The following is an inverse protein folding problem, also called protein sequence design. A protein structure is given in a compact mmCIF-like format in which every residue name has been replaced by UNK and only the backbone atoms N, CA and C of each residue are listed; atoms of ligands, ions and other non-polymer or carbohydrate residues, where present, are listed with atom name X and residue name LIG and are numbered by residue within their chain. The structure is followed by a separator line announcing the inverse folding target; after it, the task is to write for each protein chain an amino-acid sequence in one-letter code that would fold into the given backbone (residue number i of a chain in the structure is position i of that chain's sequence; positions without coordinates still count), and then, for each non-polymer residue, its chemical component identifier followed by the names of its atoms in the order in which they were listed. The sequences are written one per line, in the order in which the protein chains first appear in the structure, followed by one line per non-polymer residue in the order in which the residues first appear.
data_IF_540116969151
#
_entry.id   IF_540116969151
#
_cell.length_a   1.000
_cell.length_b   1.000
_cell.length_c   1.000
_cell.angle_alpha   90.00
_cell.angle_beta   90.00
_cell.angle_gamma   90.00
#
_symmetry.space_group_name_H-M   'P 1'
#
loop_
_entity.id
_entity.type
_entity.pdbx_description
1 polymer ?
#
# COMPACT_ATOMS: atom_id res chain seq x y z
N UNK A 1 5.05 -8.26 1.32
CA UNK A 1 4.69 -7.53 0.10
C UNK A 1 4.62 -6.01 -0.14
N UNK A 2 4.67 -5.80 -1.29
CA UNK A 2 4.67 -4.48 -1.28
C UNK A 2 4.16 -4.44 -2.63
N UNK A 3 2.87 -3.00 -2.90
CA UNK A 3 2.62 -3.08 -4.50
C UNK A 3 2.28 -1.32 -4.50
N UNK A 4 1.68 -1.20 -6.03
CA UNK A 4 1.18 -0.01 -6.25
C UNK A 4 0.62 0.03 -7.74
N UNK A 5 -0.32 1.31 -7.39
CA UNK A 5 -1.53 1.09 -8.63
C UNK A 5 -1.15 2.54 -8.77
N UNK A 6 -1.84 2.69 -10.69
CA UNK A 6 -1.46 4.53 -10.91
C UNK A 6 -2.84 4.01 -11.79
N UNK A 7 -3.61 4.18 -11.80
CA UNK A 7 -4.60 3.86 -12.21
C UNK A 7 -5.09 2.76 -14.09
N UNK A 8 -4.09 2.93 -14.42
CA UNK A 8 -3.57 2.34 -15.64
C UNK A 8 -2.70 0.62 -15.75
N UNK A 9 -2.07 0.23 -14.84
CA UNK A 9 -1.17 -0.64 -14.02
C UNK A 9 -0.91 -0.77 -12.91
N UNK A 10 -0.32 -2.02 -12.20
CA UNK A 10 0.09 -2.23 -10.94
C UNK A 10 1.07 -3.23 -11.14
N UNK A 11 1.78 -2.93 -10.05
CA UNK A 11 2.86 -4.31 -10.06
C UNK A 11 2.42 -4.78 -8.00
N UNK A 12 3.01 -6.13 -7.65
CA UNK A 12 2.80 -6.25 -6.18
C UNK A 12 4.23 -7.30 -6.38
N UNK A 13 5.13 -7.04 -5.29
CA UNK A 13 6.23 -7.40 -5.13
C UNK A 13 5.94 -8.52 -3.89
N UNK A 14 6.90 -9.56 -4.57
CA UNK A 14 6.50 -10.20 -3.13
C UNK A 14 7.99 -11.15 -2.80
N UNK A 15 8.50 -11.34 -1.22
CA UNK A 15 9.81 -11.55 -0.78
C UNK A 15 10.17 -12.85 -1.62
N UNK A 16 9.37 -13.61 -1.63
CA UNK A 16 9.69 -15.19 -2.37
C UNK A 16 10.21 -15.37 -3.59
N UNK A 17 10.00 -14.06 -4.70
CA UNK A 17 10.81 -13.49 -5.52
C UNK A 17 12.49 -13.04 -5.50
N UNK A 18 13.04 -13.14 -3.96
CA UNK A 18 14.31 -12.45 -4.19
C UNK A 18 14.69 -13.82 -2.67
N UNK A 19 14.37 -14.36 -2.92
CA UNK A 19 15.00 -15.87 -1.71
C UNK A 19 14.64 -15.46 -0.25
N UNK A 20 13.73 -14.71 0.00
CA UNK A 20 12.99 -13.72 0.84
C UNK A 20 13.99 -12.58 1.48
N UNK A 21 15.26 -12.15 1.10
CA UNK A 21 15.53 -10.85 1.05
C UNK A 21 15.05 -9.87 1.07
N UNK A 22 14.50 -9.12 2.05
CA UNK A 22 13.52 -8.14 2.54
C UNK A 22 14.07 -6.52 1.85
N UNK A 23 15.34 -6.52 1.70
CA UNK A 23 16.14 -4.84 1.07
C UNK A 23 16.67 -5.09 -0.56
N UNK A 24 16.07 -6.23 -0.99
CA UNK A 24 16.60 -6.40 -2.50
C UNK A 24 14.66 -6.27 -3.02
N UNK A 25 13.88 -6.90 -2.02
CA UNK A 25 12.46 -6.49 -2.72
C UNK A 25 11.75 -5.39 -2.75
N UNK A 26 12.46 -4.73 -1.37
CA UNK A 26 12.10 -3.08 -1.51
C UNK A 26 12.70 -2.28 -2.03
N UNK A 27 14.29 -2.69 -2.60
CA UNK A 27 14.80 -2.15 -3.55
C UNK A 27 14.02 -2.21 -5.28
N UNK A 28 13.77 -3.03 -5.22
CA UNK A 28 13.05 -3.74 -6.82
C UNK A 28 11.85 -2.88 -6.96
N UNK A 29 11.34 -2.77 -5.67
CA UNK A 29 9.55 -1.65 -5.65
C UNK A 29 9.82 -0.49 -6.06
N UNK A 30 11.01 0.04 -5.37
CA UNK A 30 11.59 1.10 -5.78
C UNK A 30 11.64 1.18 -6.80
N UNK A 31 12.76 0.73 -7.84
CA UNK A 31 13.10 0.86 -8.96
C UNK A 31 11.79 0.43 -9.90
N UNK A 32 10.65 -0.51 -9.67
CA UNK A 32 9.78 -0.49 -10.56
C UNK A 32 9.11 0.85 -10.89
N UNK A 33 8.27 1.53 -8.97
CA UNK A 33 7.90 2.40 -8.90
C UNK A 33 8.18 3.67 -9.40
N UNK A 34 9.45 3.76 -9.40
CA UNK A 34 10.32 5.53 -10.39
C UNK A 34 10.09 4.84 -11.57
N UNK A 35 10.50 3.61 -12.00
CA UNK A 35 10.70 3.40 -13.46
C UNK A 35 9.50 3.78 -14.52
N UNK A 36 8.46 2.95 -14.07
CA UNK A 36 7.24 2.94 -14.05
C UNK A 36 5.95 4.65 -14.10
N UNK A 37 6.13 5.40 -13.26
CA UNK A 37 5.72 6.71 -12.85
C UNK A 37 6.36 7.64 -12.71
N UNK A 38 7.62 7.55 -14.10
CA UNK A 38 8.07 8.43 -14.08
C UNK A 38 7.60 9.65 -14.16
N UNK A 39 7.49 10.77 -13.81
CA UNK A 39 7.23 12.72 -13.71
C UNK A 39 6.06 12.59 -13.40
N UNK A 40 5.60 11.46 -12.66
CA UNK A 40 4.28 11.39 -11.74
C UNK A 40 4.07 12.01 -9.91
N UNK A 41 3.04 11.76 -9.38
CA UNK A 41 3.31 12.31 -8.16
C UNK A 41 2.54 11.03 -7.65
N UNK A 42 3.24 9.84 -6.59
CA UNK A 42 2.55 8.80 -6.12
C UNK A 42 2.55 9.34 -4.38
N UNK A 43 1.67 8.86 -4.12
CA UNK A 43 0.37 8.80 -2.89
C UNK A 43 0.82 7.65 -1.85
N UNK A 44 1.42 7.27 -1.01
CA UNK A 44 1.92 6.31 -0.16
C UNK A 44 0.48 6.89 1.05
N UNK A 45 -0.19 5.95 1.73
CA UNK A 45 -1.32 6.55 3.21
C UNK A 45 -0.88 6.48 4.37
N UNK A 46 -0.29 7.47 5.13
CA UNK A 46 0.47 7.52 6.19
C UNK A 46 1.92 7.04 5.88
N UNK A 47 2.52 7.86 4.52
CA UNK A 47 3.91 7.34 4.99
C UNK A 47 5.16 8.47 5.97
N UNK A 48 4.46 8.95 6.51
CA UNK A 48 5.14 9.17 8.08
C UNK A 48 5.13 8.12 8.62
N UNK A 49 4.27 6.97 8.58
CA UNK A 49 4.46 6.08 9.40
C UNK A 49 5.45 4.72 9.01
N UNK A 50 5.10 3.61 9.65
CA UNK A 50 6.12 2.34 9.68
C UNK A 50 6.10 2.00 8.59
N UNK A 51 5.47 1.84 7.30
CA UNK A 51 5.43 1.60 5.70
C UNK A 51 7.27 2.05 5.22
N UNK A 52 6.90 3.62 5.69
CA UNK A 52 8.14 4.47 5.31
C UNK A 52 9.26 4.49 5.97
N UNK A 53 9.29 4.01 7.13
CA UNK A 53 10.01 3.56 8.44
C UNK A 53 10.98 2.47 7.57
N UNK A 54 10.26 1.07 7.08
CA UNK A 54 10.48 0.06 6.85
C UNK A 54 11.06 0.12 5.38
N UNK A 55 10.77 1.11 4.69
CA UNK A 55 10.79 1.06 2.98
C UNK A 55 12.32 2.46 2.54
N UNK A 56 11.99 3.31 3.65
CA UNK A 56 12.67 4.41 2.86
C UNK A 56 14.71 3.75 2.73
N UNK A 57 14.82 2.89 3.41
CA UNK A 57 16.37 2.79 3.71
C UNK A 57 16.31 2.16 2.23
N UNK A 58 15.80 1.49 1.53
CA UNK A 58 16.24 0.92 0.32
C UNK A 58 15.87 2.05 -0.84
N UNK A 59 15.07 2.84 -0.75
CA UNK A 59 14.70 3.64 -1.69
C UNK A 59 15.88 4.74 -1.48
N UNK A 60 16.72 5.07 -0.24
CA UNK A 60 17.74 6.00 -0.09
C UNK A 60 19.26 5.67 -0.76
N UNK A 61 19.46 3.76 -0.69
CA UNK A 61 20.40 3.47 -1.26
C UNK A 61 20.65 3.08 -3.04
N UNK A 62 19.60 3.65 -3.31
CA UNK A 62 19.38 3.87 -4.89
C UNK A 62 20.21 4.88 -5.17
N UNK A 63 20.45 4.76 -6.62
CA UNK A 63 21.80 5.76 -7.34
C UNK A 63 20.63 7.28 -7.59
N UNK A 64 20.34 8.09 -6.96
CA UNK A 64 19.31 8.87 -7.38
C UNK A 64 19.54 10.18 -6.26
N UNK A 65 18.55 11.20 -6.08
CA UNK A 65 18.87 12.32 -5.72
C UNK A 65 17.90 12.74 -4.97
N UNK A 66 17.80 13.18 -3.75
CA UNK A 66 16.28 13.58 -3.01
C UNK A 66 16.29 14.48 -2.21
N UNK A 67 14.99 15.80 -2.52
CA UNK A 67 14.61 16.64 -2.12
C UNK A 67 13.56 16.65 -0.75
N UNK A 68 13.53 16.38 0.00
CA UNK A 68 12.62 16.27 1.14
C UNK A 68 12.06 17.65 1.60
N UNK A 69 10.20 17.75 1.26
CA UNK A 69 9.90 18.89 2.38
C UNK A 69 9.65 18.28 3.82
N UNK A 70 10.00 18.48 4.77
CA UNK A 70 9.56 18.01 6.28
C UNK A 70 9.01 19.57 7.16
N UNK A 71 8.13 18.84 7.82
CA UNK A 71 7.51 19.70 8.94
C UNK A 71 7.33 19.13 10.13
N UNK A 72 8.05 19.67 11.41
CA UNK A 72 8.02 19.16 12.41
C UNK A 72 8.49 17.60 12.94
N UNK A 73 9.61 17.44 11.54
CA UNK A 73 10.12 15.93 11.89
C UNK A 73 9.64 15.04 11.18
N UNK A 74 8.41 15.70 10.50
CA UNK A 74 7.56 14.55 9.67
C UNK A 74 7.77 14.74 7.91
N UNK A 75 8.15 13.81 7.32
CA UNK A 75 7.82 13.97 5.75
C UNK A 75 6.99 14.47 5.59
N UNK A 76 6.40 15.49 4.67
CA UNK A 76 5.25 16.34 3.58
C UNK A 76 5.34 15.73 2.26
N UNK A 77 6.96 15.64 1.66
CA UNK A 77 6.51 14.98 0.12
C UNK A 77 8.21 14.61 0.11
N UNK A 78 8.28 13.52 -0.72
CA UNK A 78 9.98 13.52 -1.36
C UNK A 78 10.05 14.14 -2.85
N UNK A 79 10.75 14.45 -2.95
CA UNK A 79 11.41 14.75 -4.92
C UNK A 79 12.71 14.02 -5.24
N UNK A 80 12.28 12.90 -5.57
CA UNK A 80 13.21 12.34 -6.25
C UNK A 80 14.13 12.69 -8.03
N UNK A 81 15.30 12.60 -8.08
CA UNK A 81 15.95 13.16 -9.26
C UNK A 81 16.66 11.90 -9.78
N UNK A 82 17.20 12.18 -10.94
CA UNK A 82 17.77 10.72 -11.78
C UNK A 82 19.01 12.16 -12.20
N UNK A 83 19.54 11.34 -12.95
CA UNK A 83 20.95 11.76 -14.20
C UNK A 83 20.43 13.46 -14.59
N UNK A 84 21.27 14.09 -14.60
CA UNK A 84 20.97 15.57 -14.84
C UNK A 84 19.97 16.36 -14.83
N UNK A 85 19.32 16.08 -13.50
CA UNK A 85 18.70 16.67 -12.58
C UNK A 85 17.50 16.21 -13.07
N UNK A 86 17.13 15.58 -13.71
CA UNK A 86 15.77 14.95 -14.40
C UNK A 86 14.74 14.30 -13.39
N UNK A 87 13.90 15.41 -12.59
CA UNK A 87 12.71 14.96 -11.56
C UNK A 87 11.85 13.68 -12.24
N UNK A 88 11.85 12.52 -11.69
CA UNK A 88 11.40 11.30 -11.57
C UNK A 88 10.35 10.60 -10.89
N UNK A 89 10.10 11.37 -10.00
CA UNK A 89 9.09 11.40 -8.75
C UNK A 89 9.19 11.79 -7.98
N UNK A 90 7.55 12.53 -7.69
CA UNK A 90 7.37 13.30 -6.52
C UNK A 90 6.48 12.09 -5.07
N UNK A 91 7.07 11.90 -4.51
CA UNK A 91 5.95 11.08 -3.30
C UNK A 91 5.65 11.73 -2.32
N UNK A 92 4.28 11.45 -1.71
CA UNK A 92 3.29 12.59 -0.82
C UNK A 92 2.71 11.93 0.01
N UNK A 93 2.55 12.08 1.40
CA UNK A 93 1.73 11.00 2.11
C UNK A 93 0.12 11.54 2.22
N UNK A 94 -0.46 11.15 1.92
CA UNK A 94 -2.06 11.07 1.49
C UNK A 94 -2.48 11.54 2.83
N UNK A 95 -2.38 11.27 4.08
CA UNK A 95 -2.74 11.14 5.08
C UNK A 95 -3.19 12.40 5.87
N UNK A 96 -1.89 13.57 5.07
CA UNK A 96 -1.77 15.05 5.46
C UNK A 96 -2.68 16.08 4.50
N UNK A 97 -3.41 15.09 3.80
CA UNK A 97 -4.17 15.78 2.86
C UNK A 97 -5.62 15.48 2.81
N UNK A 98 -5.55 14.10 2.65
CA UNK A 98 -7.19 13.88 3.66
C UNK A 98 -7.02 12.72 5.03
N UNK A 99 -7.17 12.94 5.75
CA UNK A 99 -6.98 12.98 7.36
C UNK A 99 -8.30 11.66 7.56
N UNK A 100 -7.70 10.29 7.90
CA UNK A 100 -8.70 8.99 8.35
C UNK A 100 -7.90 8.25 7.91
N UNK A 101 -8.75 6.78 8.52
CA UNK A 101 -8.02 5.45 8.16
C UNK A 101 -8.79 5.05 6.92
N UNK A 102 -8.17 4.82 5.93
CA UNK A 102 -8.31 4.08 4.75
C UNK A 102 -9.69 3.34 4.05
N UNK A 103 -9.76 2.44 5.50
CA UNK A 103 -11.66 1.70 5.54
C UNK A 103 -12.78 3.05 5.75
N UNK A 104 -12.45 3.74 6.65
CA UNK A 104 -13.13 4.97 6.64
C UNK A 104 -13.42 6.04 5.19
N UNK A 105 -12.19 5.90 4.71
CA UNK A 105 -11.95 7.20 3.62
C UNK A 105 -12.79 6.53 2.94
N UNK A 106 -12.70 5.29 1.76
CA UNK A 106 -13.14 4.24 0.95
C UNK A 106 -14.63 4.53 1.25
N UNK A 107 -14.63 4.16 2.69
CA UNK A 107 -16.41 4.45 2.42
C UNK A 107 -16.90 5.27 2.51
N UNK A 108 -16.75 6.73 3.23
CA UNK A 108 -16.97 7.81 2.86
C UNK A 108 -17.43 8.84 1.77
N UNK A 109 -15.98 8.30 0.91
CA UNK A 109 -16.01 8.46 -1.00
C UNK A 109 -16.40 7.49 -1.50
N UNK A 110 -17.15 6.78 -1.46
CA UNK A 110 -17.79 5.73 -1.86
C UNK A 110 -16.80 4.86 -2.90
N UNK A 111 -15.57 4.67 -2.30
CA UNK A 111 -14.59 3.77 -3.42
C UNK A 111 -15.38 2.53 -3.95
N UNK A 112 -15.17 2.32 -4.95
CA UNK A 112 -16.36 1.17 -5.44
C UNK A 112 -15.20 -0.18 -4.64
N UNK A 113 -13.87 0.11 -4.65
CA UNK A 113 -12.68 -1.38 -3.79
C UNK A 113 -12.76 -0.76 -2.00
N UNK A 114 -13.34 -1.58 -1.94
CA UNK A 114 -13.36 -1.26 0.11
C UNK A 114 -11.95 -2.08 0.62
N UNK A 115 -11.62 -1.41 1.55
CA UNK A 115 -10.62 -2.22 2.33
C UNK A 115 -10.94 -3.62 3.19
N UNK A 116 -10.31 -4.34 2.47
CA UNK A 116 -10.63 -5.83 3.02
C UNK A 116 -10.24 -6.47 4.15
N UNK A 117 -10.20 -7.38 4.94
CA UNK A 117 -10.03 -7.97 6.24
C UNK A 117 -8.53 -9.15 6.10
N UNK A 118 -8.09 -8.99 6.74
CA UNK A 118 -6.52 -9.75 6.78
C UNK A 118 -6.09 -10.52 8.04
N UNK A 119 -5.73 -11.96 8.25
CA UNK A 119 -5.42 -12.72 9.82
C UNK A 119 -3.88 -11.35 10.35
N UNK A 120 -3.74 -10.61 10.58
CA UNK A 120 -2.57 -9.67 10.75
C UNK A 120 -1.53 -10.59 12.00
N UNK A 121 -2.09 -11.26 12.59
CA UNK A 121 -1.60 -11.69 13.52
C UNK A 121 -0.65 -13.36 13.14
N UNK A 122 -1.55 -14.18 11.82
CA UNK A 122 -1.22 -15.48 11.30
C UNK A 122 0.53 -15.65 11.38
N UNK A 123 1.01 -16.45 11.76
CA UNK A 123 2.55 -16.84 11.98
C UNK A 123 2.61 -18.64 11.65
N UNK A 124 3.23 -19.24 10.95
CA UNK A 124 2.81 -20.80 10.62
C UNK A 124 4.14 -20.99 12.04
N UNK A 125 5.74 -20.84 11.75
CA UNK A 125 6.97 -21.02 12.30
C UNK A 125 8.18 -19.94 11.94
N UNK A 126 8.35 -19.95 10.70
CA UNK A 126 9.18 -19.66 9.94
C UNK A 126 8.15 -18.13 8.71
N UNK A 127 8.95 -17.58 8.13
CA UNK A 127 8.39 -16.82 6.91
C UNK A 127 8.16 -17.57 6.23
N UNK A 128 9.38 -18.61 5.26
CA UNK A 128 8.89 -19.63 3.96
C UNK A 128 7.50 -20.50 4.46
N UNK A 129 7.34 -21.09 5.79
CA UNK A 129 6.26 -21.91 5.78
C UNK A 129 4.92 -21.08 6.00
N UNK A 130 4.94 -19.93 6.33
CA UNK A 130 4.12 -19.06 7.11
C UNK A 130 3.31 -18.31 5.60
N UNK A 131 4.71 -17.91 4.23
CA UNK A 131 4.14 -17.65 3.43
C UNK A 131 3.79 -18.76 2.23
N UNK A 132 4.11 -19.91 2.30
CA UNK A 132 3.59 -20.89 1.55
C UNK A 132 2.76 -21.76 1.72
N UNK A 133 2.26 -21.17 3.04
CA UNK A 133 0.51 -21.50 4.02
C UNK A 133 -0.81 -21.97 2.48
N UNK A 134 -1.23 -23.26 2.68
CA UNK A 134 -2.31 -23.19 1.90
C UNK A 134 -3.34 -23.93 2.78
N UNK A 135 -4.35 -23.56 3.10
CA UNK A 135 -4.75 -24.84 4.10
C UNK A 135 -6.09 -24.49 4.54
N UNK A 136 -6.82 -24.42 5.73
CA UNK A 136 -7.83 -23.72 6.37
C UNK A 136 -7.47 -22.22 6.60
N UNK A 137 -8.39 -21.61 6.35
CA UNK A 137 -8.57 -20.15 7.13
C UNK A 137 -8.37 -19.96 8.35
N UNK A 138 -7.61 -18.86 8.95
CA UNK A 138 -7.07 -19.12 10.09
C UNK A 138 -8.12 -18.47 11.26
N UNK A 139 -8.05 -18.88 12.38
CA UNK A 139 -9.36 -19.08 13.32
C UNK A 139 -9.05 -17.60 13.80
N UNK A 140 -10.19 -16.52 13.95
CA UNK A 140 -10.58 -14.66 14.50
C UNK A 140 -9.31 -14.56 15.58
N UNK A 141 -8.84 -15.35 16.38
CA UNK A 141 -7.75 -15.01 16.74
C UNK A 141 -6.17 -14.74 16.31
N UNK A 142 -6.45 -15.20 14.75
CA UNK A 142 -5.13 -14.42 14.02
C UNK A 142 -5.27 -13.03 13.84
N UNK A 143 -6.64 -12.60 13.85
CA UNK A 143 -7.52 -11.44 13.28
C UNK A 143 -7.32 -10.23 14.24
N UNK A 144 -7.06 -9.23 13.79
CA UNK A 144 -6.96 -7.35 14.60
C UNK A 144 -8.36 -7.16 14.95
N UNK A 145 -8.96 -7.69 16.01
CA UNK A 145 -10.54 -6.75 16.57
C UNK A 145 -10.82 -5.61 16.22
N UNK A 146 -9.76 -4.74 16.17
CA UNK A 146 -9.90 -3.14 15.56
C UNK A 146 -10.00 -2.95 14.19
N UNK A 147 -9.71 -4.02 13.47
CA UNK A 147 -9.78 -4.08 11.99
C UNK A 147 -10.90 -5.49 11.47
N UNK A 148 -10.85 -6.06 12.39
CA UNK A 148 -11.97 -7.32 11.45
C UNK A 148 -12.67 -7.93 13.03
N UNK A 149 -14.17 -7.46 12.43
CA UNK A 149 -15.15 -7.81 13.78
C UNK A 149 -15.37 -9.60 13.51
N UNK A 150 -16.71 -9.92 14.00
CA UNK A 150 -16.79 -11.74 14.25
C UNK A 150 -17.37 -11.60 13.06
N UNK A 151 -18.12 -10.82 12.57
CA UNK A 151 -19.39 -10.71 11.39
C UNK A 151 -18.02 -10.59 10.28
N UNK A 152 -17.67 -9.92 10.43
CA UNK A 152 -16.96 -10.02 8.89
C UNK A 152 -15.55 -10.84 8.50
N UNK A 153 -15.37 -11.50 9.98
CA UNK A 153 -14.83 -12.95 10.09
C UNK A 153 -15.95 -14.01 9.37
N UNK A 154 -16.92 -14.24 9.96
CA UNK A 154 -17.81 -15.33 9.21
C UNK A 154 -18.39 -15.12 7.97
N UNK A 155 -18.27 -14.21 7.29
CA UNK A 155 -18.45 -13.68 5.75
C UNK A 155 -17.33 -14.00 5.48
N UNK A 156 -15.85 -13.85 5.86
CA UNK A 156 -14.69 -14.40 5.22
C UNK A 156 -14.64 -15.89 4.85
N UNK A 157 -15.22 -16.78 6.50
CA UNK A 157 -15.26 -18.10 6.61
C UNK A 157 -15.78 -18.61 5.45
N UNK A 158 -16.97 -18.21 4.54
CA UNK A 158 -18.18 -18.88 3.99
C UNK A 158 -17.39 -18.79 2.64
N UNK A 159 -16.36 -17.75 2.39
CA UNK A 159 -15.91 -17.67 1.15
C UNK A 159 -14.88 -18.73 0.96
N UNK A 160 -14.41 -19.18 1.72
CA UNK A 160 -13.30 -20.64 2.04
C UNK A 160 -13.99 -21.46 2.42
N UNK A 161 -14.79 -21.92 2.59
CA UNK A 161 -15.58 -23.03 2.97
C UNK A 161 -15.44 -24.40 2.09
N UNK A 162 -14.91 -23.96 0.45
CA UNK A 162 -14.83 -24.90 -0.58
C UNK A 162 -13.80 -25.07 -1.20
N UNK A 163 -12.44 -24.33 -0.35
CA UNK A 163 -11.14 -23.98 -1.12
C UNK A 163 -10.55 -23.75 -0.44
N UNK A 164 -9.07 -23.91 -0.04
CA UNK A 164 -7.86 -23.49 0.87
C UNK A 164 -7.68 -21.96 0.56
N UNK A 165 -7.56 -21.72 1.94
CA UNK A 165 -7.15 -20.29 2.08
C UNK A 165 -5.58 -20.15 1.84
N UNK A 166 -5.10 -19.64 0.80
CA UNK A 166 -3.42 -19.27 0.23
C UNK A 166 -3.07 -18.19 1.32
N UNK A 167 -2.07 -18.31 2.18
CA UNK A 167 -1.44 -17.14 2.54
C UNK A 167 -0.97 -15.86 1.57
N UNK A 168 -0.28 -15.99 0.33
CA UNK A 168 0.29 -15.66 -0.59
C UNK A 168 -0.80 -14.67 -1.32
N UNK A 169 -1.62 -15.86 -1.88
CA UNK A 169 -2.79 -15.56 -2.81
C UNK A 169 -3.72 -14.58 -2.04
N UNK A 170 -3.99 -14.47 -0.83
CA UNK A 170 -5.13 -13.42 -0.03
C UNK A 170 -4.40 -12.03 -0.05
N UNK A 171 -3.20 -12.68 0.93
CA UNK A 171 -2.00 -10.91 0.68
C UNK A 171 -1.84 -10.25 -0.40
N UNK A 172 -1.80 -10.72 -1.63
CA UNK A 172 -1.78 -9.97 -2.69
C UNK A 172 -3.28 -9.11 -3.51
N UNK A 173 -4.68 -10.05 -3.19
CA UNK A 173 -5.40 -9.59 -2.84
C UNK A 173 -5.54 -8.20 -2.37
N UNK A 174 -5.79 -8.88 -0.87
CA UNK A 174 -5.56 -7.62 0.10
C UNK A 174 -4.78 -6.44 -0.04
N UNK A 175 -3.55 -6.24 -0.33
CA UNK A 175 -2.27 -5.41 -0.44
C UNK A 175 -2.62 -4.43 -1.84
N UNK A 176 -3.55 -4.97 -2.97
CA UNK A 176 -3.53 -4.45 -4.42
C UNK A 176 -4.77 -3.87 -3.66
N UNK A 177 -6.17 -3.93 -3.10
CA UNK A 177 -7.12 -3.93 -2.78
C UNK A 177 -6.74 -2.45 -1.76
N UNK A 178 -5.76 -2.57 -1.00
CA UNK A 178 -5.33 -1.22 -0.47
C UNK A 178 -5.05 0.02 -1.40
N UNK A 179 -3.95 -0.60 -2.28
CA UNK A 179 -3.64 0.81 -3.16
C UNK A 179 -4.71 1.06 -3.78
N UNK A 180 -5.06 0.58 -4.66
CA UNK A 180 -6.46 0.85 -5.10
C UNK A 180 -7.83 1.37 -4.71
N UNK A 181 -7.88 1.28 -3.72
CA UNK A 181 -8.78 1.97 -2.91
C UNK A 181 -8.04 3.26 -2.47
N UNK A 182 -6.73 3.67 -2.19
CA UNK A 182 -6.36 4.61 -2.11
C UNK A 182 -6.26 5.63 -3.08
N UNK A 183 -6.19 4.96 -4.41
CA UNK A 183 -6.69 5.90 -5.78
C UNK A 183 -7.63 6.18 -6.21
N UNK A 184 -8.46 5.12 -5.62
CA UNK A 184 -9.93 5.66 -5.82
C UNK A 184 -10.71 6.96 -4.99
N UNK A 185 -10.33 6.70 -3.87
CA UNK A 185 -10.12 7.51 -2.79
C UNK A 185 -9.71 9.27 -3.53
N UNK A 186 -8.38 9.26 -3.70
CA UNK A 186 -7.75 10.58 -3.87
C UNK A 186 -7.95 11.12 -5.23
N UNK A 187 -8.66 9.88 -6.51
CA UNK A 187 -9.34 10.50 -7.25
C UNK A 187 -10.29 11.35 -7.22
N UNK A 188 -11.37 10.67 -6.27
CA UNK A 188 -12.72 11.43 -6.24
C UNK A 188 -12.31 13.00 -5.01
N UNK A 189 -11.62 12.52 -4.74
CA UNK A 189 -11.45 13.46 -3.52
C UNK A 189 -10.90 14.53 -4.39
N UNK A 190 -9.73 15.02 -5.24
CA UNK A 190 -9.32 15.72 -6.38
C UNK A 190 -10.71 16.14 -7.27
N UNK A 191 -11.24 15.44 -7.94
CA UNK A 191 -12.28 15.82 -8.27
C UNK A 191 -13.31 16.72 -8.02
N UNK A 192 -14.06 16.15 -6.47
CA UNK A 192 -14.23 17.00 -5.95
C UNK A 192 -14.31 18.50 -5.66
N UNK A 193 -12.61 18.28 -5.19
CA UNK A 193 -12.36 19.67 -4.85
C UNK A 193 -12.04 20.83 -5.83
N UNK A 194 -12.01 20.30 -7.27
CA UNK A 194 -12.14 20.44 -8.45
C UNK A 194 -13.27 21.33 -8.61
N UNK A 195 -14.31 20.70 -9.01
CA UNK A 195 -15.64 20.57 -9.14
C UNK A 195 -16.44 21.53 -8.46
N UNK A 196 -16.67 21.83 -6.95
CA UNK A 196 -16.99 22.54 -6.10
C UNK A 196 -15.82 23.36 -5.81
N UNK A 197 -14.93 23.83 -5.61
CA UNK A 197 -13.79 24.62 -5.49
C UNK A 197 -13.27 25.08 -6.99
N UNK A 198 -13.68 25.63 -7.73
CA UNK A 198 -12.40 26.17 -9.07
C UNK A 198 -12.06 27.21 -8.91
N UNK A 199 -10.88 27.30 -8.99
CA UNK A 199 -9.94 28.34 -9.06
C UNK A 199 -10.18 29.03 -9.90
N UNK A 200 -10.84 30.09 -10.41
CA UNK A 200 -11.00 31.37 -11.41
C UNK A 200 -10.09 31.53 -11.09
N UNK A 201 -8.76 31.79 -12.21
CA UNK A 201 -7.25 32.41 -12.53
C UNK A 201 -7.47 34.07 -12.43
#
# INVERSE_FOLDING_TARGET
MAAWYNGETYRILDITQWGYNTNTMLEQFWISLINENTGRTVFFHNFGGYDAILSLPALLHLPYTFSPIMKDGEIISIKVFGKKNKLLLTIKDSIRILPGALSKLAKDWGAETQKDHFPHYFWKDCIETTLRYSGPIPPYTYFEPKRTSQADYEEMVKLFERKDWNFLGVSRQYIMGDVKATYEVLIKYFETLISKFPIEP
#
